data_IF_213165845722
#
_entry.id   IF_213165845722
#
_cell.length_a   1.000
_cell.length_b   1.000
_cell.length_c   1.000
_cell.angle_alpha   90.00
_cell.angle_beta   90.00
_cell.angle_gamma   90.00
#
_symmetry.space_group_name_H-M   'P 1'
#
loop_
_entity.id
_entity.type
_entity.pdbx_description
1 polymer ?
#
# COMPACT_ATOMS: atom_id res chain seq x y z
N UNK A 1 -24.10 11.58 -19.04
CA UNK A 1 -22.50 10.56 -19.03
C UNK A 1 -22.72 9.28 -20.13
N UNK A 2 -21.74 8.73 -20.47
CA UNK A 2 -21.71 7.46 -20.91
C UNK A 2 -21.75 6.46 -20.15
N UNK A 3 -23.04 4.95 -19.60
CA UNK A 3 -22.58 3.81 -19.01
C UNK A 3 -21.47 3.79 -18.86
N UNK A 4 -20.60 3.86 -17.97
CA UNK A 4 -19.50 3.45 -17.69
C UNK A 4 -19.44 1.73 -16.83
N UNK A 5 -18.85 0.57 -17.88
CA UNK A 5 -18.86 -0.81 -16.51
C UNK A 5 -18.57 -0.48 -15.15
N UNK A 6 -18.25 -1.05 -14.17
CA UNK A 6 -17.66 -0.57 -13.00
C UNK A 6 -15.99 -1.72 -13.41
N UNK A 7 -14.94 -1.39 -13.11
CA UNK A 7 -14.05 -2.13 -13.34
C UNK A 7 -13.44 -2.76 -11.69
N UNK A 8 -13.43 -4.24 -11.90
CA UNK A 8 -13.12 -4.90 -10.45
C UNK A 8 -11.84 -5.24 -9.99
N UNK A 9 -10.91 -4.91 -11.17
CA UNK A 9 -9.32 -4.29 -10.51
C UNK A 9 -9.06 -3.12 -9.52
N UNK A 10 -8.50 -4.03 -8.72
CA UNK A 10 -8.07 -2.91 -7.44
C UNK A 10 -9.06 -2.70 -6.80
N UNK A 11 -10.18 -3.08 -6.08
CA UNK A 11 -11.19 -2.68 -5.68
C UNK A 11 -10.97 -2.32 -3.90
N UNK A 12 -10.60 -1.07 -3.62
CA UNK A 12 -10.91 -0.57 -1.81
C UNK A 12 -11.66 -1.57 -1.28
N UNK A 13 -10.96 -2.22 -0.04
CA UNK A 13 -12.01 -2.63 0.72
C UNK A 13 -10.80 -2.45 1.99
N UNK A 14 -12.12 -2.19 3.29
CA UNK A 14 -11.20 -2.12 4.83
C UNK A 14 -12.15 -2.90 5.87
N UNK A 15 -11.77 -3.57 6.46
CA UNK A 15 -12.21 -3.89 8.36
C UNK A 15 -11.64 -3.13 9.27
N UNK A 16 -13.37 -2.52 10.24
CA UNK A 16 -12.88 -1.35 11.07
C UNK A 16 -13.01 -2.22 12.36
N UNK A 17 -11.47 -3.16 12.12
CA UNK A 17 -11.18 -3.41 13.55
C UNK A 17 -10.59 -2.45 14.65
N UNK A 18 -10.01 -2.79 15.41
CA UNK A 18 -9.17 -1.81 16.12
C UNK A 18 -7.55 -2.01 16.58
N UNK A 19 -6.61 -1.35 16.10
CA UNK A 19 -6.95 -0.34 14.81
C UNK A 19 -7.41 -1.02 13.32
N UNK A 20 -7.87 -0.38 13.07
CA UNK A 20 -8.83 -0.23 11.26
C UNK A 20 -7.59 -0.73 10.47
N UNK A 21 -8.39 -1.77 9.23
CA UNK A 21 -6.77 -2.11 7.91
C UNK A 21 -7.95 -1.81 6.52
N UNK A 22 -7.00 -1.06 5.94
CA UNK A 22 -7.47 -0.96 4.50
C UNK A 22 -6.64 -1.14 3.68
N UNK A 23 -6.84 -2.12 2.31
CA UNK A 23 -6.21 -2.59 1.33
C UNK A 23 -7.15 -1.91 -0.44
N UNK A 24 -6.10 -1.89 -0.79
CA UNK A 24 -6.10 -1.80 -2.46
C UNK A 24 -5.17 -2.14 -3.44
N UNK A 25 -5.67 -3.15 -4.21
CA UNK A 25 -4.83 -4.34 -5.02
C UNK A 25 -4.56 -5.71 -4.46
N UNK A 26 -3.44 -5.76 -5.04
CA UNK A 26 -2.83 -7.08 -4.57
C UNK A 26 -2.20 -7.69 -3.72
N UNK A 27 -2.24 -8.61 -3.47
CA UNK A 27 -1.07 -9.18 -2.01
C UNK A 27 0.05 -9.59 -2.94
N UNK A 28 1.23 -9.73 -1.53
CA UNK A 28 2.35 -9.87 -2.46
C UNK A 28 2.62 -11.06 -3.32
N UNK A 29 2.49 -12.38 -2.39
CA UNK A 29 2.35 -13.49 -3.65
C UNK A 29 1.32 -13.16 -4.66
N UNK A 30 -0.06 -12.97 -4.90
CA UNK A 30 -0.46 -12.45 -6.18
C UNK A 30 0.34 -11.27 -7.02
N UNK A 31 0.65 -10.56 -6.41
CA UNK A 31 1.85 -9.72 -7.10
C UNK A 31 2.82 -10.28 -7.81
N UNK A 32 3.48 -10.99 -7.04
CA UNK A 32 4.87 -11.94 -7.24
C UNK A 32 4.65 -12.42 -8.47
N UNK A 33 2.81 -13.57 -8.77
CA UNK A 33 2.98 -14.45 -9.15
C UNK A 33 2.42 -13.86 -10.85
N UNK A 34 1.51 -12.20 -10.62
CA UNK A 34 1.33 -11.68 -11.78
C UNK A 34 2.28 -11.43 -12.71
N UNK A 35 3.25 -10.56 -11.89
CA UNK A 35 4.20 -9.60 -12.32
C UNK A 35 5.70 -10.25 -12.13
N UNK A 36 5.95 -11.47 -11.94
CA UNK A 36 7.18 -12.02 -11.72
C UNK A 36 7.52 -11.62 -10.14
N UNK A 37 7.77 -10.73 -10.18
CA UNK A 37 8.67 -9.96 -9.00
C UNK A 37 8.13 -8.42 -8.44
N UNK A 38 8.15 -8.27 -7.22
CA UNK A 38 7.48 -7.23 -6.51
C UNK A 38 8.33 -6.41 -5.75
N UNK A 39 8.62 -4.81 -5.70
CA UNK A 39 9.77 -4.48 -4.29
C UNK A 39 8.89 -4.00 -3.51
N UNK A 40 9.25 -4.53 -2.35
CA UNK A 40 7.69 -4.07 -0.98
C UNK A 40 8.68 -2.73 -0.34
N UNK A 41 7.77 -1.76 -0.59
CA UNK A 41 8.16 -1.09 0.42
C UNK A 41 7.55 -0.51 1.78
N UNK A 42 8.06 -0.45 3.14
CA UNK A 42 7.14 -0.92 4.58
C UNK A 42 7.71 0.45 5.50
N UNK A 43 6.53 1.01 5.95
CA UNK A 43 6.58 1.82 6.74
C UNK A 43 6.00 1.49 7.89
N UNK A 44 6.88 1.76 9.54
CA UNK A 44 6.27 1.24 10.66
C UNK A 44 6.00 2.37 11.73
N UNK A 45 5.43 2.91 12.08
CA UNK A 45 5.64 3.85 13.24
C UNK A 45 4.68 3.95 14.47
N UNK A 46 5.10 4.90 15.33
CA UNK A 46 4.06 5.40 16.35
C UNK A 46 3.60 6.82 16.26
N UNK A 47 1.99 6.95 15.17
CA UNK A 47 2.09 8.43 15.63
C UNK A 47 1.56 9.67 16.34
N UNK A 48 2.29 10.45 15.99
CA UNK A 48 2.54 11.43 17.07
C UNK A 48 1.09 12.05 17.65
N UNK A 49 -0.29 11.90 17.17
CA UNK A 49 -1.48 11.78 18.31
C UNK A 49 -1.01 10.99 19.27
N UNK A 50 -0.41 9.90 18.96
CA UNK A 50 0.03 8.59 20.43
C UNK A 50 1.57 9.14 21.50
N UNK A 51 1.73 10.04 21.21
CA UNK A 51 2.65 10.29 21.62
C UNK A 51 2.18 11.21 22.77
N UNK A 52 1.99 11.85 23.46
CA UNK A 52 1.23 11.87 24.81
C UNK A 52 0.67 10.96 25.43
N UNK A 53 1.36 10.73 26.74
CA UNK A 53 1.35 9.55 27.53
C UNK A 53 -0.18 9.93 28.28
N UNK A 54 -1.17 9.46 27.31
CA UNK A 54 -2.88 9.87 28.73
C UNK A 54 -3.37 8.48 28.71
N UNK A 55 -2.45 7.36 28.43
CA UNK A 55 -2.33 6.44 29.58
C UNK A 55 -3.66 4.94 28.86
N UNK A 56 -4.46 5.39 27.31
CA UNK A 56 -4.94 4.56 26.28
C UNK A 56 -4.13 4.21 25.03
N UNK A 57 -3.44 5.20 24.67
CA UNK A 57 -2.91 5.44 22.97
C UNK A 57 -1.72 4.55 22.88
N UNK A 58 -1.02 4.35 23.89
CA UNK A 58 0.29 4.25 24.12
C UNK A 58 1.26 2.92 23.17
N UNK A 59 -0.12 1.91 22.65
CA UNK A 59 0.31 0.48 21.77
C UNK A 59 -0.41 0.77 20.81
N UNK A 60 -1.03 1.72 19.79
CA UNK A 60 -1.11 1.27 18.76
C UNK A 60 -0.35 2.24 17.49
N UNK A 61 0.47 1.24 16.79
CA UNK A 61 1.71 1.05 15.91
C UNK A 61 0.53 1.29 14.56
N UNK A 62 0.93 2.15 13.65
CA UNK A 62 1.21 2.12 12.40
C UNK A 62 1.81 1.15 11.44
N UNK A 63 0.89 0.67 10.36
CA UNK A 63 1.85 -0.24 9.23
C UNK A 63 1.36 0.10 8.33
N UNK A 64 2.58 0.44 7.24
CA UNK A 64 1.97 1.04 5.60
C UNK A 64 2.73 0.00 4.90
N UNK A 65 2.29 -0.61 4.18
CA UNK A 65 2.88 -1.41 2.63
C UNK A 65 2.51 -0.92 1.59
N UNK A 66 3.33 -0.26 0.42
CA UNK A 66 3.17 -0.43 -1.06
C UNK A 66 4.14 -1.33 -1.50
N UNK A 67 3.41 -1.88 -2.89
CA UNK A 67 3.94 -2.77 -3.56
C UNK A 67 4.43 -2.35 -5.05
N UNK A 68 5.59 -2.17 -5.82
CA UNK A 68 5.95 -2.15 -6.44
C UNK A 68 6.53 -2.99 -7.51
N UNK A 69 5.56 -2.91 -8.87
CA UNK A 69 6.49 -3.99 -9.62
C UNK A 69 8.05 -3.90 -10.11
N UNK A 70 8.77 -4.71 -9.79
CA UNK A 70 10.23 -4.48 -9.69
C UNK A 70 10.59 -4.11 -11.15
N UNK A 71 11.71 -3.67 -11.26
CA UNK A 71 12.80 -3.23 -12.03
C UNK A 71 12.91 -4.63 -12.89
N UNK A 72 12.40 -4.33 -14.31
CA UNK A 72 12.96 -5.16 -15.26
C UNK A 72 11.38 -6.44 -15.86
N UNK A 73 10.69 -5.95 -14.88
CA UNK A 73 8.98 -6.70 -15.28
C UNK A 73 8.26 -5.80 -15.82
N UNK A 74 7.47 -6.85 -16.81
CA UNK A 74 6.03 -5.68 -17.79
C UNK A 74 5.55 -5.06 -16.43
N UNK A 75 5.57 -3.46 -16.75
CA UNK A 75 5.12 -3.01 -15.88
C UNK A 75 5.82 -1.98 -14.51
N UNK A 76 7.05 -2.30 -14.81
CA UNK A 76 8.30 -1.94 -14.15
C UNK A 76 7.82 -0.48 -13.49
N UNK A 77 7.91 -0.24 -12.04
CA UNK A 77 7.59 0.94 -11.02
C UNK A 77 6.34 1.35 -10.89
N UNK A 78 5.19 0.63 -11.42
CA UNK A 78 3.54 0.60 -11.26
C UNK A 78 3.23 0.23 -10.10
N UNK A 79 2.86 0.93 -8.97
CA UNK A 79 1.67 0.56 -7.61
C UNK A 79 0.85 -0.10 -7.63
N UNK A 80 1.16 -1.57 -7.28
CA UNK A 80 0.71 -2.96 -7.71
C UNK A 80 -0.95 -3.53 -6.57
N UNK A 81 -0.16 -3.15 -5.13
CA UNK A 81 -1.17 -3.17 -4.23
C UNK A 81 -0.67 -1.99 -2.98
N UNK A 82 -1.73 -1.76 -2.30
CA UNK A 82 -1.33 -0.70 -1.47
C UNK A 82 -2.25 -1.60 0.31
N UNK A 83 -1.72 -1.40 1.41
CA UNK A 83 -2.07 -2.27 2.41
C UNK A 83 -1.60 -1.11 3.92
N UNK A 84 -2.61 -1.12 4.68
CA UNK A 84 -2.70 0.08 5.88
C UNK A 84 -3.39 -0.65 6.97
N UNK A 85 -2.27 -0.83 8.37
CA UNK A 85 -3.14 -0.83 9.36
C UNK A 85 -2.93 0.62 10.33
N UNK A 86 -4.28 0.95 11.01
CA UNK A 86 -4.03 2.33 11.23
C UNK A 86 -5.20 3.31 11.53
N UNK A 87 -5.29 4.01 12.65
CA UNK A 87 -6.46 5.22 12.40
C UNK A 87 -6.52 5.25 10.54
N UNK A 88 -7.78 5.66 10.71
CA UNK A 88 -8.10 6.42 9.48
C UNK A 88 -7.62 5.62 8.44
N UNK A 89 -7.05 4.74 8.22
CA UNK A 89 -6.84 3.55 7.23
C UNK A 89 -7.73 3.64 5.95
N UNK A 90 -9.07 3.48 5.72
CA UNK A 90 -10.41 3.46 4.99
C UNK A 90 -10.31 4.77 4.44
N UNK A 91 -10.25 5.69 5.32
CA UNK A 91 -10.23 7.28 4.11
C UNK A 91 -9.44 7.62 3.44
N UNK A 92 -7.69 6.85 4.16
CA UNK A 92 -6.76 7.01 3.28
C UNK A 92 -6.83 6.07 1.91
N UNK A 93 -7.43 5.14 2.15
CA UNK A 93 -7.43 3.94 1.20
C UNK A 93 -8.35 4.28 -0.04
N UNK A 94 -8.99 5.45 0.40
CA UNK A 94 -9.87 5.76 -1.05
C UNK A 94 -9.29 6.62 -1.68
N UNK A 95 -8.23 7.52 -1.45
CA UNK A 95 -7.87 8.59 -2.11
C UNK A 95 -6.62 7.67 -2.85
N UNK A 96 -5.77 6.70 -2.35
CA UNK A 96 -5.00 5.97 -2.93
C UNK A 96 -5.57 4.64 -4.17
N UNK A 97 -6.88 4.40 -3.75
CA UNK A 97 -7.81 3.69 -4.79
C UNK A 97 -7.47 4.25 -6.27
N UNK A 98 -7.78 5.81 -6.05
CA UNK A 98 -7.81 6.52 -7.44
C UNK A 98 -6.59 7.09 -7.94
N UNK A 99 -5.52 6.86 -7.20
CA UNK A 99 -4.28 7.20 -8.00
C UNK A 99 -3.76 5.75 -8.36
N UNK A 100 -4.02 4.50 -7.70
CA UNK A 100 -3.43 2.84 -8.21
C UNK A 100 -4.50 2.61 -9.64
N UNK A 101 -5.80 3.82 -9.48
CA UNK A 101 -6.60 3.52 -10.58
C UNK A 101 -6.11 4.30 -11.86
N UNK A 102 -5.69 5.29 -11.81
CA UNK A 102 -4.80 6.08 -12.27
C UNK A 102 -3.55 5.75 -12.72
N UNK A 103 -2.99 4.57 -12.65
CA UNK A 103 -1.60 3.76 -12.69
C UNK A 103 -0.54 4.90 -12.46
N UNK A 104 -0.49 5.24 -10.80
CA UNK A 104 0.38 5.54 -10.37
C UNK A 104 1.64 4.49 -10.01
N UNK A 105 2.37 5.41 -10.57
CA UNK A 105 4.10 4.59 -10.22
C UNK A 105 4.96 5.38 -8.98
N UNK A 106 5.84 4.53 -8.67
CA UNK A 106 6.47 4.80 -7.46
C UNK A 106 6.93 6.31 -7.28
N UNK A 107 7.24 6.92 -8.41
CA UNK A 107 7.70 8.22 -9.01
C UNK A 107 6.72 9.12 -8.65
N UNK A 108 5.97 8.30 -8.36
CA UNK A 108 4.78 9.76 -8.72
C UNK A 108 4.26 10.14 -7.27
N UNK A 109 4.49 9.01 -6.09
CA UNK A 109 4.42 9.18 -4.61
C UNK A 109 5.68 9.66 -4.19
N UNK A 110 6.47 9.62 -4.67
CA UNK A 110 7.94 10.27 -4.41
C UNK A 110 8.04 11.45 -4.65
N UNK A 111 7.86 11.69 -6.31
CA UNK A 111 7.68 13.45 -6.54
C UNK A 111 6.66 14.40 -5.38
N UNK A 112 5.81 13.42 -4.83
CA UNK A 112 4.21 14.35 -4.17
C UNK A 112 5.07 14.86 -3.00
N UNK A 113 5.38 16.04 -2.51
CA UNK A 113 4.77 17.06 -1.03
C UNK A 113 3.97 16.64 -0.16
N UNK A 114 4.69 15.69 1.02
CA UNK A 114 3.81 15.14 2.12
C UNK A 114 3.34 16.80 3.06
N UNK A 115 2.10 16.41 3.28
CA UNK A 115 1.59 17.17 4.04
C UNK A 115 1.58 17.21 5.93
N UNK A 116 2.51 17.68 6.30
CA UNK A 116 3.35 17.40 7.53
C UNK A 116 2.57 18.45 8.79
N UNK A 117 2.32 18.12 9.73
CA UNK A 117 2.40 16.63 10.53
C UNK A 117 1.08 15.55 9.54
N UNK A 118 1.23 14.57 8.92
CA UNK A 118 0.50 13.18 9.07
C UNK A 118 0.43 12.01 9.08
N UNK A 119 0.26 11.34 9.10
CA UNK A 119 0.08 9.50 8.74
C UNK A 119 0.16 9.53 7.40
N UNK A 120 -0.45 10.06 6.55
CA UNK A 120 -0.60 10.07 4.75
C UNK A 120 1.19 10.59 4.33
N UNK A 121 1.77 11.72 4.68
CA UNK A 121 3.21 11.93 4.81
C UNK A 121 4.02 10.48 4.06
N UNK A 122 3.74 9.44 5.02
CA UNK A 122 4.52 8.36 4.97
C UNK A 122 4.15 8.00 4.01
N UNK A 123 3.25 7.71 2.84
CA UNK A 123 3.17 7.34 1.46
C UNK A 123 3.84 7.77 0.58
N UNK A 124 4.59 8.98 0.87
CA UNK A 124 5.43 9.48 0.07
C UNK A 124 7.08 9.98 0.75
N UNK A 125 7.07 8.79 1.40
CA UNK A 125 8.62 9.26 2.11
C UNK A 125 8.74 7.44 1.57
N UNK A 126 8.55 6.75 1.60
CA UNK A 126 8.93 5.51 1.80
C UNK A 126 9.91 4.81 0.59
N UNK A 127 11.85 5.60 0.98
CA UNK A 127 12.67 5.33 0.25
C UNK A 127 13.22 3.74 -0.03
N UNK A 128 13.30 3.47 1.10
CA UNK A 128 13.99 2.34 1.25
C UNK A 128 13.16 0.99 0.82
N UNK A 129 13.72 -0.06 -0.10
CA UNK A 129 13.10 -1.03 -0.38
C UNK A 129 13.27 -2.04 1.19
N UNK A 130 11.87 -2.54 1.64
CA UNK A 130 12.14 -3.63 2.53
C UNK A 130 12.59 -5.09 2.24
N UNK A 131 12.15 -5.51 1.16
CA UNK A 131 12.48 -6.85 0.24
C UNK A 131 11.89 -6.85 -0.99
N UNK A 132 11.96 -7.81 -1.99
CA UNK A 132 11.59 -7.84 -3.03
C UNK A 132 10.90 -9.65 -3.02
N UNK A 133 9.62 -9.75 -3.47
CA UNK A 133 8.63 -10.83 -3.68
C UNK A 133 8.83 -11.43 -4.94
N UNK A 134 9.66 -12.64 -4.96
CA UNK A 134 9.43 -13.26 -6.37
C UNK A 134 8.09 -14.41 -6.67
N UNK A 135 7.86 -14.23 -7.55
CA UNK A 135 7.25 -16.04 -7.57
C UNK A 135 7.33 -17.15 -7.46
N UNK A 136 6.69 -18.39 -6.49
CA UNK A 136 7.42 -19.50 -6.27
C UNK A 136 7.91 -20.34 -7.46
N UNK A 137 8.86 -20.93 -7.41
CA UNK A 137 9.07 -21.89 -8.84
C UNK A 137 7.94 -23.20 -8.82
N UNK A 138 7.60 -23.33 -9.96
CA UNK A 138 6.33 -24.21 -10.38
C UNK A 138 6.68 -25.68 -9.44
N UNK A 139 6.13 -26.13 -8.78
CA UNK A 139 6.32 -27.39 -7.90
C UNK A 139 6.12 -28.46 -9.08
N UNK A 140 7.23 -29.61 -9.35
CA UNK A 140 7.40 -30.07 -10.21
C UNK A 140 5.90 -31.35 -9.89
N UNK A 141 5.03 -31.51 -11.08
CA UNK A 141 3.91 -32.72 -10.37
C UNK A 141 4.85 -33.82 -10.70
N UNK A 142 4.52 -35.11 -9.61
CA UNK A 142 4.96 -36.07 -9.64
C UNK A 142 4.07 -37.05 -10.62
#
# INVERSE_FOLDING_TARGET
GNPTKPDYSGVPSAVFSQPPVATCGLTELEAAERHGSVDVYMSKFKPMKHTMPTGRGEQERMMMKMLVVSAGQPGAGKVVGLHMVGADAAEMMQGLAIAMKAGATKADFDSTVGIHPSAAEEWCTMRTKARTTTAAAPKARL
#
